data_IF_815972173639
#
_entry.id   IF_815972173639
#
_cell.length_a   1.000
_cell.length_b   1.000
_cell.length_c   1.000
_cell.angle_alpha   90.00
_cell.angle_beta   90.00
_cell.angle_gamma   90.00
#
_symmetry.space_group_name_H-M   'P 1'
#
loop_
_entity.id
_entity.type
_entity.pdbx_description
1 polymer ?
#
# COMPACT_ATOMS: atom_id res chain seq x y z
N UNK A 1 -33.13 -21.65 1.16
CA UNK A 1 -33.36 -20.61 1.79
C UNK A 1 -31.77 -19.80 2.47
N UNK A 2 -31.12 -18.86 1.50
CA UNK A 2 -29.84 -18.43 1.90
C UNK A 2 -30.33 -17.23 3.06
N UNK A 3 -29.59 -18.06 4.47
CA UNK A 3 -29.46 -17.19 5.43
C UNK A 3 -28.23 -15.71 5.14
N UNK A 4 -29.15 -14.24 5.12
CA UNK A 4 -28.30 -13.49 5.03
C UNK A 4 -27.27 -13.07 5.93
N UNK A 5 -26.28 -13.71 5.95
CA UNK A 5 -25.09 -13.08 7.35
C UNK A 5 -25.20 -11.68 7.78
N UNK A 6 -25.60 -11.56 8.53
CA UNK A 6 -25.33 -10.20 9.26
C UNK A 6 -24.55 -9.60 9.97
N UNK A 7 -23.60 -8.93 9.38
CA UNK A 7 -22.25 -8.27 10.09
C UNK A 7 -22.64 -7.68 11.51
N UNK A 8 -21.96 -7.68 12.18
CA UNK A 8 -21.53 -6.82 13.38
C UNK A 8 -21.24 -5.24 12.76
N UNK A 9 -21.48 -4.18 13.61
CA UNK A 9 -21.21 -2.63 13.10
C UNK A 9 -19.38 -2.84 13.42
N UNK A 10 -18.61 -3.54 14.49
CA UNK A 10 -17.41 -3.65 15.03
C UNK A 10 -16.63 -4.76 13.86
N UNK A 11 -17.30 -5.48 13.06
CA UNK A 11 -16.99 -6.66 12.24
C UNK A 11 -16.61 -5.07 10.64
N UNK A 12 -17.52 -4.34 10.65
CA UNK A 12 -17.66 -3.88 9.80
C UNK A 12 -16.64 -2.82 9.25
N UNK A 13 -16.27 -2.26 10.45
CA UNK A 13 -15.65 -1.14 11.01
C UNK A 13 -14.21 -1.84 10.73
N UNK A 14 -14.08 -3.09 11.32
CA UNK A 14 -12.26 -3.60 11.56
C UNK A 14 -12.29 -4.00 9.97
N UNK A 15 -13.03 -4.29 8.76
CA UNK A 15 -12.87 -4.43 7.51
C UNK A 15 -12.39 -3.47 6.56
N UNK A 16 -12.87 -1.87 7.22
CA UNK A 16 -13.05 -0.88 6.75
C UNK A 16 -11.14 -0.36 6.90
N UNK A 17 -11.28 -0.60 8.09
CA UNK A 17 -9.53 0.02 8.35
C UNK A 17 -8.68 -1.11 7.87
N UNK A 18 -9.22 -2.48 7.53
CA UNK A 18 -7.63 -3.02 7.05
C UNK A 18 -8.22 -2.85 5.62
N UNK A 19 -9.28 -2.17 5.02
CA UNK A 19 -9.16 -1.85 3.55
C UNK A 19 -7.98 -0.57 3.27
N UNK A 20 -8.46 0.32 4.22
CA UNK A 20 -7.65 1.43 4.41
C UNK A 20 -6.44 1.78 4.70
N UNK A 21 -5.93 0.57 5.41
CA UNK A 21 -4.77 0.18 6.07
C UNK A 21 -3.61 -0.63 4.05
N UNK A 22 -4.26 -1.64 3.67
CA UNK A 22 -4.25 -1.98 2.24
C UNK A 22 -3.99 -0.64 1.31
N UNK A 23 -4.29 0.28 1.51
CA UNK A 23 -4.54 1.20 0.56
C UNK A 23 -6.08 1.25 -0.72
N UNK A 24 -6.86 0.31 -0.09
CA UNK A 24 -7.95 -0.03 -0.74
C UNK A 24 -8.90 1.11 -0.60
N UNK A 25 -8.80 2.61 -0.67
CA UNK A 25 -9.45 3.72 -0.45
C UNK A 25 -11.09 3.61 -0.99
N UNK A 26 -11.59 3.22 -1.92
CA UNK A 26 -12.86 3.10 -2.54
C UNK A 26 -13.67 2.12 -1.51
N UNK A 27 -13.24 1.17 -1.07
CA UNK A 27 -13.44 -0.17 -0.18
C UNK A 27 -13.63 0.02 0.75
N UNK A 28 -12.67 0.98 1.53
CA UNK A 28 -13.09 1.55 2.84
C UNK A 28 -14.04 2.53 2.96
N UNK A 29 -14.23 2.95 1.75
CA UNK A 29 -15.53 4.42 1.43
C UNK A 29 -16.74 3.76 2.15
N UNK A 30 -17.02 2.94 1.12
CA UNK A 30 -18.21 1.72 1.18
C UNK A 30 -18.58 1.18 1.93
N UNK A 31 -17.59 0.66 3.11
CA UNK A 31 -17.82 0.45 4.53
C UNK A 31 -18.39 1.28 5.44
N UNK A 32 -17.51 2.27 5.53
CA UNK A 32 -17.58 3.16 6.34
C UNK A 32 -19.07 4.50 5.69
N UNK A 33 -19.14 4.23 4.54
CA UNK A 33 -20.92 4.58 4.49
C UNK A 33 -21.62 4.09 4.97
N UNK A 34 -21.83 2.77 4.27
CA UNK A 34 -22.52 1.91 5.23
C UNK A 34 -22.89 1.49 6.74
N UNK A 35 -21.86 2.11 6.97
CA UNK A 35 -21.53 2.19 8.64
C UNK A 35 -22.22 3.28 9.34
N UNK A 36 -21.93 4.54 8.89
CA UNK A 36 -22.56 6.38 9.04
C UNK A 36 -23.91 5.87 8.71
N UNK A 37 -24.53 5.19 7.39
CA UNK A 37 -25.83 5.72 7.08
C UNK A 37 -26.69 4.76 7.94
N UNK A 38 -26.09 3.19 8.08
CA UNK A 38 -27.06 2.14 8.97
C UNK A 38 -26.85 1.68 10.56
N UNK A 39 -25.65 2.55 10.85
CA UNK A 39 -25.40 2.66 12.28
C UNK A 39 -25.64 3.81 13.28
N UNK A 40 -25.89 4.84 12.67
CA UNK A 40 -25.61 6.72 12.94
C UNK A 40 -25.46 6.53 14.53
N UNK A 41 -26.32 5.96 14.89
CA UNK A 41 -26.28 6.03 16.28
C UNK A 41 -25.09 5.19 17.55
N UNK A 42 -24.40 4.58 16.89
CA UNK A 42 -22.75 3.75 17.39
C UNK A 42 -21.77 4.06 17.37
N UNK A 43 -21.00 4.16 18.53
CA UNK A 43 -19.40 4.39 18.48
C UNK A 43 -18.41 4.12 17.37
N UNK A 44 -18.74 3.33 16.98
CA UNK A 44 -18.05 2.45 15.36
C UNK A 44 -18.44 3.41 14.15
N UNK A 45 -19.68 3.98 14.07
CA UNK A 45 -20.38 5.52 13.21
C UNK A 45 -19.52 6.08 13.55
N UNK A 46 -19.08 6.96 14.75
CA UNK A 46 -18.27 8.39 14.42
C UNK A 46 -16.71 7.85 13.95
N UNK A 47 -16.53 6.43 14.21
CA UNK A 47 -14.56 6.34 13.85
C UNK A 47 -15.26 6.35 12.55
N UNK A 48 -16.38 5.86 11.74
CA UNK A 48 -16.07 5.69 10.28
C UNK A 48 -16.49 6.96 9.62
N UNK A 49 -16.87 7.53 10.24
CA UNK A 49 -16.81 9.32 9.59
C UNK A 49 -15.51 9.71 9.78
N UNK A 50 -14.99 9.91 11.12
CA UNK A 50 -13.48 10.53 10.89
C UNK A 50 -12.50 9.29 10.01
N UNK A 51 -12.45 8.03 9.88
CA UNK A 51 -12.26 7.41 8.63
C UNK A 51 -12.34 8.20 7.18
N UNK A 52 -14.08 8.51 6.76
CA UNK A 52 -14.18 9.47 5.98
C UNK A 52 -13.10 10.62 5.31
N UNK A 53 -12.64 10.73 6.38
CA UNK A 53 -12.33 12.51 6.50
C UNK A 53 -11.05 12.78 6.45
N UNK A 54 -10.41 11.23 6.62
CA UNK A 54 -9.31 11.25 6.43
C UNK A 54 -8.64 10.42 5.45
N UNK A 55 -10.09 10.03 4.55
CA UNK A 55 -9.39 9.48 3.61
C UNK A 55 -9.40 10.79 2.16
N UNK A 56 -10.68 11.56 2.77
CA UNK A 56 -11.41 12.78 1.63
C UNK A 56 -9.63 13.69 1.57
N UNK A 57 -9.05 13.86 2.59
CA UNK A 57 -7.64 14.46 2.48
C UNK A 57 -6.46 13.93 2.02
N UNK A 58 -6.54 12.37 1.35
CA UNK A 58 -5.64 11.73 0.90
C UNK A 58 -6.00 11.91 -0.34
N UNK A 59 -7.15 11.40 -0.72
CA UNK A 59 -7.82 11.62 -1.96
C UNK A 59 -7.65 12.94 -2.52
N UNK A 60 -7.50 14.55 -1.78
CA UNK A 60 -7.91 15.64 -2.12
C UNK A 60 -6.03 15.95 -1.99
N UNK A 61 -5.00 15.41 -1.36
CA UNK A 61 -3.93 15.79 -1.56
C UNK A 61 -3.02 14.78 -2.97
N UNK A 62 -4.01 13.64 -3.51
CA UNK A 62 -3.52 13.00 -4.93
C UNK A 62 -3.91 14.16 -6.00
N UNK A 63 -5.06 14.43 -5.68
CA UNK A 63 -5.77 15.40 -6.70
C UNK A 63 -4.90 16.39 -6.81
N UNK A 64 -4.25 17.17 -6.05
CA UNK A 64 -3.32 18.30 -6.11
C UNK A 64 -1.99 18.02 -6.63
N UNK A 65 -1.59 16.46 -6.20
CA UNK A 65 -0.65 16.48 -7.37
C UNK A 65 -0.53 16.30 -8.93
N UNK A 66 -1.72 15.70 -9.03
CA UNK A 66 -2.22 15.41 -10.80
C UNK A 66 -2.80 16.95 -11.47
N UNK A 67 -3.00 17.99 -10.49
CA UNK A 67 -3.58 18.60 -11.07
C UNK A 67 -2.47 19.59 -11.05
N UNK A 68 -1.39 19.85 -10.91
CA UNK A 68 0.54 20.72 -11.38
C UNK A 68 0.30 20.66 -12.49
N UNK A 69 -0.50 21.72 -12.81
CA UNK A 69 -0.42 21.85 -14.72
C UNK A 69 1.06 21.77 -14.92
N UNK A 70 1.65 20.68 -15.43
CA UNK A 70 3.68 20.57 -16.30
C UNK A 70 3.16 22.29 -16.52
N UNK A 71 4.21 23.02 -16.13
CA UNK A 71 4.29 24.55 -16.40
C UNK A 71 4.90 24.36 -18.14
N UNK A 72 3.85 24.49 -18.93
CA UNK A 72 4.12 24.62 -20.23
C UNK A 72 5.06 25.13 -20.20
N UNK A 73 6.36 24.59 -20.26
CA UNK A 73 7.94 24.98 -21.12
C UNK A 73 7.30 26.23 -22.23
N UNK A 74 7.66 27.76 -22.23
CA UNK A 74 7.10 28.60 -22.71
C UNK A 74 7.53 28.11 -24.33
N UNK A 75 6.76 27.57 -25.50
CA UNK A 75 7.10 27.40 -26.87
C UNK A 75 8.23 28.63 -27.22
N UNK A 76 9.79 28.07 -26.93
CA UNK A 76 10.72 28.92 -28.03
C UNK A 76 10.58 28.47 -29.41
N UNK A 77 9.19 29.50 -29.34
CA UNK A 77 9.21 29.83 -31.01
C UNK A 77 10.24 31.24 -31.41
N UNK A 78 11.62 30.81 -31.76
CA UNK A 78 12.84 32.04 -32.39
C UNK A 78 14.01 31.15 -31.68
N UNK A 79 14.45 30.55 -32.99
CA UNK A 79 16.00 30.24 -33.23
C UNK A 79 16.53 31.48 -33.12
N UNK A 80 17.96 32.03 -32.09
CA UNK A 80 18.98 32.87 -33.25
C UNK A 80 19.78 31.50 -33.18
N UNK A 81 20.43 31.34 -34.16
CA UNK A 81 21.87 30.63 -35.13
C UNK A 81 22.73 31.87 -34.48
N UNK A 82 23.39 30.94 -33.07
CA UNK A 82 24.89 30.85 -32.63
C UNK A 82 25.90 30.14 -33.47
N UNK A 83 27.06 31.03 -33.58
CA UNK A 83 28.22 30.42 -34.39
C UNK A 83 28.82 29.43 -33.94
N UNK A 84 29.03 27.99 -34.10
CA UNK A 84 30.08 27.36 -33.94
C UNK A 84 31.71 28.04 -33.16
N UNK A 85 31.67 28.22 -31.55
CA UNK A 85 33.03 27.74 -30.92
C UNK A 85 33.23 26.46 -30.33
N UNK A 86 34.65 26.43 -31.21
CA UNK A 86 35.59 25.15 -31.11
C UNK A 86 35.91 24.12 -29.45
N UNK A 87 35.53 23.32 -29.81
CA UNK A 87 36.54 22.04 -29.38
C UNK A 87 37.78 22.46 -28.80
N UNK A 88 37.93 21.83 -27.61
CA UNK A 88 38.99 21.93 -26.74
C UNK A 88 39.12 20.23 -26.04
N UNK A 89 40.22 19.65 -26.57
CA UNK A 89 40.39 18.43 -25.81
C UNK A 89 41.98 18.22 -24.87
N UNK A 90 41.37 18.15 -23.51
CA UNK A 90 42.92 17.62 -22.67
C UNK A 90 42.22 16.21 -22.38
N UNK A 91 43.36 15.75 -22.52
CA UNK A 91 43.75 14.16 -22.23
C UNK A 91 44.12 14.64 -20.47
N UNK A 92 43.63 13.57 -19.46
CA UNK A 92 44.12 13.40 -18.12
C UNK A 92 44.30 11.80 -17.87
N UNK A 93 45.09 10.97 -18.81
CA UNK A 93 45.81 10.18 -17.88
C UNK A 93 46.04 9.82 -16.40
N UNK A 94 45.61 8.00 -16.32
CA UNK A 94 45.62 7.40 -15.28
C UNK A 94 46.67 7.78 -13.82
N UNK A 95 45.20 6.58 -13.10
CA UNK A 95 45.89 7.06 -11.78
C UNK A 95 45.15 5.32 -11.23
N UNK A 96 46.35 4.62 -11.40
CA UNK A 96 45.77 2.91 -10.34
C UNK A 96 46.26 3.43 -9.29
N UNK A 97 45.47 2.57 -8.27
CA UNK A 97 45.89 2.10 -6.99
C UNK A 97 46.17 3.36 -5.66
N UNK A 98 45.00 3.27 -4.73
CA UNK A 98 45.19 2.93 -3.33
C UNK A 98 43.95 1.88 -2.90
N UNK A 99 44.14 0.93 -2.05
CA UNK A 99 43.44 0.52 -0.75
C UNK A 99 42.91 1.43 0.01
N UNK A 100 41.98 1.89 0.14
CA UNK A 100 41.14 2.64 1.44
C UNK A 100 40.77 1.63 2.37
N UNK A 101 41.25 1.29 3.59
CA UNK A 101 40.75 0.69 4.57
C UNK A 101 39.91 1.29 5.18
N UNK A 102 38.64 1.01 5.06
CA UNK A 102 37.84 1.54 5.54
C UNK A 102 37.37 1.58 7.11
N UNK A 103 37.78 2.90 7.48
CA UNK A 103 37.84 3.79 8.57
C UNK A 103 36.55 3.53 9.44
N UNK A 104 35.83 2.71 10.03
CA UNK A 104 35.11 3.10 11.12
C UNK A 104 34.45 4.03 11.29
N UNK A 105 33.42 4.77 10.15
CA UNK A 105 33.16 6.40 11.28
C UNK A 105 32.33 6.61 12.12
N UNK A 106 32.22 6.98 13.39
CA UNK A 106 31.12 7.30 14.26
C UNK A 106 29.96 7.52 14.36
N UNK A 107 29.29 6.60 14.73
CA UNK A 107 27.73 6.12 14.68
C UNK A 107 26.92 7.97 14.92
N UNK A 108 26.25 8.38 13.45
CA UNK A 108 25.27 9.41 13.61
C UNK A 108 24.41 8.82 14.37
N UNK A 109 24.22 9.52 15.75
CA UNK A 109 23.01 9.66 16.55
C UNK A 109 22.14 10.30 15.63
N UNK A 110 20.89 9.78 15.05
CA UNK A 110 19.91 10.20 14.62
C UNK A 110 19.69 11.61 15.95
N UNK A 111 19.51 12.44 16.11
CA UNK A 111 18.28 13.77 17.20
C UNK A 111 17.28 12.82 16.96
N UNK A 112 17.19 12.41 18.15
CA UNK A 112 15.27 11.71 19.07
C UNK A 112 14.90 13.59 18.41
N UNK A 113 13.87 13.21 17.42
CA UNK A 113 13.09 14.81 17.17
C UNK A 113 11.81 14.19 18.59
N UNK A 114 11.95 15.34 19.27
CA UNK A 114 10.93 15.31 20.67
C UNK A 114 9.53 15.12 19.68
N UNK A 115 9.08 13.92 20.90
CA UNK A 115 7.63 13.37 20.33
C UNK A 115 6.96 15.31 21.00
N UNK A 116 6.22 15.48 19.78
CA UNK A 116 5.33 16.45 20.39
C UNK A 116 4.47 16.29 21.93
N UNK A 117 4.13 16.51 22.84
CA UNK A 117 3.34 16.37 23.84
C UNK A 117 1.66 16.29 23.11
N UNK A 118 1.41 15.30 23.36
CA UNK A 118 0.27 15.24 23.03
C UNK A 118 -0.55 16.04 23.86
N UNK A 119 -1.15 17.40 23.62
CA UNK A 119 -2.27 18.00 24.83
C UNK A 119 -2.98 17.30 25.33
N UNK A 120 -3.16 16.68 26.41
CA UNK A 120 -4.19 15.97 27.67
C UNK A 120 -5.65 16.85 26.79
N UNK A 121 -6.40 16.40 25.75
CA UNK A 121 -7.79 16.81 25.85
C UNK A 121 -8.96 15.96 26.26
N UNK A 122 -8.51 15.36 27.32
CA UNK A 122 -9.27 14.54 28.31
C UNK A 122 -10.46 15.27 29.21
N UNK A 123 -10.48 16.19 28.90
CA UNK A 123 -11.61 17.17 30.04
C UNK A 123 -11.84 18.22 29.66
N UNK A 124 -12.75 18.31 28.36
CA UNK A 124 -13.69 19.31 28.32
C UNK A 124 -14.97 19.27 27.41
N UNK A 125 -15.44 18.18 27.03
CA UNK A 125 -16.78 17.93 26.25
C UNK A 125 -18.18 17.41 27.38
N UNK A 126 -18.05 18.00 28.64
CA UNK A 126 -18.90 17.48 29.57
C UNK A 126 -20.00 18.68 29.91
N UNK A 127 -19.93 20.08 29.35
CA UNK A 127 -20.64 21.14 29.57
C UNK A 127 -21.64 21.94 28.30
N UNK A 128 -21.11 21.36 26.90
CA UNK A 128 -22.33 21.96 26.32
C UNK A 128 -23.31 21.63 25.53
N UNK A 129 -24.52 20.47 26.47
CA UNK A 129 -25.34 19.69 26.54
C UNK A 129 -26.87 20.03 26.41
N UNK A 130 -26.89 20.76 26.88
CA UNK A 130 -28.26 21.51 27.99
C UNK A 130 -28.86 22.68 27.62
N UNK A 131 -29.56 23.11 26.39
CA UNK A 131 -30.77 23.67 25.82
C UNK A 131 -30.76 23.27 24.38
N UNK A 132 -31.84 22.30 24.01
CA UNK A 132 -32.19 22.21 23.01
C UNK A 132 -33.99 22.04 23.37
N UNK A 133 -35.03 23.15 22.52
CA UNK A 133 -36.51 23.02 23.26
C UNK A 133 -36.89 21.59 22.36
N UNK A 134 -37.82 21.18 23.04
CA UNK A 134 -38.64 20.26 22.72
C UNK A 134 -39.27 20.00 21.62
N UNK A 135 -39.49 19.17 20.42
CA UNK A 135 -40.08 19.02 19.17
C UNK A 135 -41.28 18.92 19.53
N UNK A 136 -42.16 20.44 18.97
CA UNK A 136 -43.75 20.68 18.96
C UNK A 136 -44.19 19.29 17.50
N UNK A 137 -44.71 18.46 17.80
CA UNK A 137 -45.60 18.55 16.51
C UNK A 137 -46.46 19.30 16.32
N UNK A 138 -46.69 19.96 14.39
CA UNK A 138 -47.65 19.50 14.26
C UNK A 138 -47.80 20.15 12.42
N UNK A 139 -48.24 19.14 11.71
CA UNK A 139 -48.83 19.74 10.41
C UNK A 139 -47.90 20.36 9.32
N UNK A 140 -48.59 19.23 7.59
CA UNK A 140 -48.87 19.33 6.88
C UNK A 140 -48.13 20.78 5.60
N UNK A 141 -47.23 20.69 5.54
CA UNK A 141 -46.94 21.18 3.92
C UNK A 141 -46.04 20.42 2.75
N UNK A 142 -46.96 19.69 2.09
CA UNK A 142 -46.45 19.58 0.83
C UNK A 142 -46.37 20.75 -0.16
N UNK A 143 -44.67 21.01 -0.56
CA UNK A 143 -44.28 22.11 -1.35
C UNK A 143 -42.56 21.31 -2.10
N UNK A 144 -43.16 20.92 -2.80
CA UNK A 144 -41.86 20.92 -3.84
C UNK A 144 -40.22 21.40 -3.87
N UNK A 145 -40.13 20.66 -3.01
CA UNK A 145 -38.42 20.98 -3.04
C UNK A 145 -37.18 19.87 -3.83
N UNK A 146 -37.52 20.08 -5.53
CA UNK A 146 -36.63 19.12 -6.13
C UNK A 146 -35.41 19.56 -5.47
N UNK A 147 -34.84 18.88 -5.10
CA UNK A 147 -33.21 18.31 -4.50
C UNK A 147 -32.92 19.16 -5.70
N UNK A 148 -31.87 19.61 -6.11
CA UNK A 148 -30.38 19.55 -6.86
C UNK A 148 -29.73 18.31 -7.55
N UNK A 149 -30.45 17.91 -8.24
CA UNK A 149 -30.22 16.43 -9.32
C UNK A 149 -28.21 17.01 -9.15
N UNK A 150 -27.82 16.38 -8.35
CA UNK A 150 -26.29 16.42 -8.15
C UNK A 150 -26.00 15.02 -9.33
N UNK A 151 -25.35 15.90 -10.37
CA UNK A 151 -25.39 15.05 -11.44
C UNK A 151 -23.70 14.64 -11.00
N UNK A 152 -24.25 13.36 -10.18
CA UNK A 152 -23.60 12.18 -10.01
C UNK A 152 -22.55 12.00 -11.37
N UNK A 153 -21.32 13.33 -11.67
CA UNK A 153 -20.74 12.91 -12.51
C UNK A 153 -20.33 11.15 -12.65
N UNK A 154 -21.21 10.42 -13.00
CA UNK A 154 -20.36 9.72 -13.02
C UNK A 154 -19.06 9.56 -13.79
N UNK A 155 -17.96 9.84 -12.65
CA UNK A 155 -16.66 9.36 -13.23
C UNK A 155 -16.82 8.19 -13.37
N UNK A 156 -16.89 7.48 -14.95
CA UNK A 156 -16.30 6.99 -15.89
C UNK A 156 -14.58 6.88 -15.14
N UNK A 157 -14.80 5.88 -14.54
CA UNK A 157 -13.45 5.38 -13.68
C UNK A 157 -12.51 5.38 -15.24
N UNK A 158 -11.74 6.23 -15.40
CA UNK A 158 -10.94 6.39 -16.26
C UNK A 158 -9.61 6.07 -15.60
N UNK A 159 -9.33 5.11 -14.34
CA UNK A 159 -8.55 4.77 -14.35
C UNK A 159 -8.26 3.96 -14.56
N UNK A 160 -8.96 2.74 -15.23
CA UNK A 160 -8.56 1.63 -16.27
C UNK A 160 -7.57 2.67 -17.69
N UNK A 161 -7.70 3.78 -17.51
CA UNK A 161 -7.32 4.49 -18.99
C UNK A 161 -5.65 5.07 -19.06
N UNK A 162 -5.36 5.35 -17.61
CA UNK A 162 -3.94 5.44 -17.31
C UNK A 162 -3.26 4.20 -16.42
N UNK A 163 -3.69 2.83 -16.54
CA UNK A 163 -3.46 2.31 -16.43
C UNK A 163 -3.27 1.53 -17.64
N UNK A 164 -2.59 2.06 -18.72
CA UNK A 164 -2.31 2.09 -20.03
C UNK A 164 -0.71 2.06 -19.88
N UNK A 165 -0.14 1.40 -19.89
CA UNK A 165 0.96 0.66 -20.69
C UNK A 165 2.03 1.43 -20.57
N UNK A 166 2.98 0.95 -19.24
CA UNK A 166 4.35 0.12 -19.25
C UNK A 166 4.34 -0.98 -19.14
N UNK A 167 4.15 -1.73 -20.34
CA UNK A 167 3.93 -2.84 -20.30
C UNK A 167 5.01 -4.39 -19.93
N UNK A 168 6.38 -3.36 -19.01
CA UNK A 168 7.47 -4.14 -18.89
C UNK A 168 7.75 -4.29 -17.28
N UNK A 169 6.39 -4.30 -16.60
CA UNK A 169 6.67 -4.97 -15.17
C UNK A 169 5.25 -5.95 -14.65
N UNK A 170 4.79 -5.97 -15.65
CA UNK A 170 3.77 -6.96 -15.72
C UNK A 170 4.15 -8.36 -15.48
N UNK A 171 5.80 -8.91 -15.62
CA UNK A 171 5.91 -10.16 -15.83
C UNK A 171 6.45 -10.38 -14.98
N UNK A 172 7.31 -9.45 -13.96
CA UNK A 172 7.81 -9.40 -12.76
C UNK A 172 6.87 -9.49 -11.58
N UNK A 173 5.71 -8.84 -11.69
CA UNK A 173 4.65 -9.08 -10.54
C UNK A 173 4.36 -10.49 -10.85
N UNK A 174 3.63 -10.80 -12.03
CA UNK A 174 3.58 -12.37 -12.45
C UNK A 174 4.52 -13.61 -11.60
N UNK A 175 5.80 -13.31 -11.94
CA UNK A 175 6.51 -14.25 -11.45
C UNK A 175 6.78 -14.40 -9.67
N UNK A 176 6.83 -13.30 -9.21
CA UNK A 176 6.85 -13.17 -7.78
C UNK A 176 5.50 -13.98 -7.11
N UNK A 177 4.14 -13.70 -7.65
CA UNK A 177 3.08 -14.63 -7.67
C UNK A 177 3.26 -16.45 -7.82
N UNK A 178 3.99 -16.79 -8.77
CA UNK A 178 4.37 -17.55 -9.03
C UNK A 178 5.40 -18.49 -8.31
N UNK A 179 6.25 -17.71 -8.07
CA UNK A 179 7.39 -17.99 -6.87
C UNK A 179 6.63 -18.52 -5.24
N UNK A 180 5.69 -17.30 -5.19
CA UNK A 180 5.39 -17.26 -3.87
C UNK A 180 3.90 -19.03 -3.71
N UNK A 181 3.21 -18.79 -5.01
CA UNK A 181 2.67 -20.05 -4.81
C UNK A 181 3.25 -21.53 -5.01
N UNK A 182 4.49 -21.15 -5.39
CA UNK A 182 5.44 -22.79 -5.11
C UNK A 182 6.17 -22.91 -4.14
N UNK A 183 6.75 -22.11 -3.68
CA UNK A 183 7.10 -21.89 -2.14
C UNK A 183 6.49 -22.37 -0.97
N UNK A 184 4.63 -22.10 -1.08
CA UNK A 184 3.56 -22.63 -0.09
C UNK A 184 3.55 -23.75 -0.30
N UNK A 185 3.51 -24.25 -2.13
CA UNK A 185 2.94 -25.91 -2.41
C UNK A 185 4.34 -26.50 -1.72
N UNK A 186 5.35 -26.23 -1.92
CA UNK A 186 5.88 -26.92 -1.54
C UNK A 186 6.63 -26.84 0.18
N UNK A 187 6.38 -25.50 0.67
CA UNK A 187 6.05 -25.82 2.25
C UNK A 187 4.40 -27.25 3.23
N UNK A 188 3.73 -27.02 2.44
CA UNK A 188 2.83 -28.08 2.08
C UNK A 188 2.84 -29.24 1.93
N UNK A 189 3.41 -29.48 1.06
CA UNK A 189 3.86 -31.29 0.27
C UNK A 189 5.28 -31.50 1.37
N UNK A 190 6.44 -30.80 2.00
CA UNK A 190 7.25 -31.58 2.75
C UNK A 190 6.62 -31.45 4.20
N UNK A 191 5.36 -30.55 5.00
CA UNK A 191 5.52 -31.34 5.89
C UNK A 191 4.05 -32.56 6.14
N UNK A 192 3.17 -32.63 4.81
CA UNK A 192 2.78 -33.44 4.48
C UNK A 192 3.83 -34.92 4.61
N UNK A 193 5.06 -34.97 3.67
CA UNK A 193 6.20 -35.91 3.62
C UNK A 193 6.65 -36.13 4.59
N UNK A 194 6.91 -34.97 6.20
CA UNK A 194 7.70 -34.90 7.15
C UNK A 194 6.50 -35.88 7.72
N UNK A 195 5.38 -35.66 8.18
CA UNK A 195 4.06 -36.15 8.81
C UNK A 195 3.94 -37.71 8.30
N UNK A 196 4.04 -37.70 7.12
CA UNK A 196 4.23 -39.27 6.89
C UNK A 196 4.93 -39.87 7.05
N UNK A 197 6.52 -39.56 6.98
CA UNK A 197 8.07 -40.40 7.36
C UNK A 197 7.80 -39.88 9.01
N UNK A 198 7.04 -39.58 10.07
CA UNK A 198 7.14 -39.62 11.38
C UNK A 198 6.03 -40.80 11.78
N UNK A 199 4.89 -41.06 10.71
CA UNK A 199 3.62 -42.03 10.63
C UNK A 199 4.52 -43.35 10.42
N UNK A 200 5.38 -43.34 9.58
CA UNK A 200 6.05 -44.62 9.01
C UNK A 200 5.20 -45.02 8.02
N UNK A 201 4.46 -43.84 7.48
CA UNK A 201 4.13 -44.63 6.08
C UNK A 201 4.32 -43.63 4.87
N UNK A 202 4.13 -43.99 3.48
CA UNK A 202 4.81 -45.75 3.38
C UNK A 202 5.96 -46.19 3.94
N UNK A 203 5.86 -47.43 4.33
CA UNK A 203 7.41 -48.03 4.58
C UNK A 203 8.21 -47.87 4.19
N UNK A 204 8.60 -47.19 2.73
CA UNK A 204 9.75 -46.74 1.59
C UNK A 204 10.30 -45.77 2.83
N UNK A 205 9.18 -44.82 3.32
CA UNK A 205 10.05 -43.46 3.97
C UNK A 205 10.13 -43.69 5.50
N UNK A 206 10.33 -45.04 6.14
CA UNK A 206 10.03 -45.18 7.51
C UNK A 206 12.07 -45.66 6.89
N UNK A 207 12.37 -45.63 6.15
CA UNK A 207 13.89 -46.46 5.59
C UNK A 207 14.86 -45.56 6.61
N UNK A 208 15.79 -46.30 6.72
CA UNK A 208 16.82 -45.44 7.81
C UNK A 208 18.01 -44.26 6.66
N UNK A 209 17.88 -42.89 6.72
CA UNK A 209 18.66 -41.91 6.01
C UNK A 209 19.72 -41.78 6.64
N UNK A 210 20.46 -41.03 5.73
CA UNK A 210 22.07 -40.78 5.84
C UNK A 210 21.98 -40.06 7.89
N UNK A 211 21.68 -39.92 8.29
CA UNK A 211 22.05 -39.84 9.65
C UNK A 211 20.58 -40.51 10.81
N UNK A 212 20.44 -41.87 10.11
CA UNK A 212 20.01 -42.35 10.83
C UNK A 212 18.58 -41.94 11.10
N UNK A 213 17.69 -40.76 10.98
CA UNK A 213 16.43 -40.02 10.56
C UNK A 213 15.51 -41.09 9.55
N UNK A 214 14.17 -41.52 10.08
CA UNK A 214 13.46 -41.59 8.45
C UNK A 214 13.45 -40.73 7.06
N UNK A 215 14.24 -41.57 6.53
CA UNK A 215 14.27 -40.45 4.70
C UNK A 215 12.93 -39.22 4.55
N UNK A 216 11.79 -39.81 5.21
CA UNK A 216 10.68 -38.68 5.00
C UNK A 216 10.71 -37.84 6.04
N UNK A 217 11.43 -37.92 6.89
CA UNK A 217 11.81 -36.60 7.70
C UNK A 217 12.92 -35.77 6.73
N UNK A 218 13.72 -36.27 6.73
CA UNK A 218 14.99 -35.64 5.54
C UNK A 218 14.33 -35.36 4.76
N UNK A 219 13.85 -35.55 3.82
CA UNK A 219 12.88 -35.18 2.78
C UNK A 219 12.13 -34.26 2.85
N UNK A 220 11.40 -33.79 3.94
CA UNK A 220 10.06 -33.50 4.37
C UNK A 220 10.85 -32.10 4.86
N UNK A 221 11.90 -32.32 5.53
CA UNK A 221 12.84 -30.93 6.16
C UNK A 221 13.23 -30.02 5.02
N UNK A 222 13.84 -30.94 4.03
CA UNK A 222 14.53 -30.07 3.30
C UNK A 222 13.13 -29.40 1.91
N UNK A 223 12.29 -29.73 2.01
CA UNK A 223 11.51 -29.40 1.28
C UNK A 223 10.67 -28.00 2.09
N UNK A 224 10.70 -27.86 3.28
CA UNK A 224 10.16 -27.17 4.06
C UNK A 224 11.20 -25.81 3.95
N UNK A 225 12.38 -26.08 3.98
CA UNK A 225 13.32 -25.03 4.27
C UNK A 225 13.73 -24.67 2.50
N UNK A 226 13.41 -25.35 1.57
CA UNK A 226 13.51 -24.35 0.35
C UNK A 226 12.55 -24.07 0.10
N UNK A 227 11.48 -24.33 0.65
CA UNK A 227 10.00 -23.25 0.11
C UNK A 227 9.63 -21.94 1.49
N UNK A 228 10.34 -22.02 2.26
CA UNK A 228 10.73 -21.13 3.36
C UNK A 228 11.91 -19.68 2.43
N UNK A 229 12.84 -20.25 1.79
CA UNK A 229 13.92 -19.69 1.40
C UNK A 229 12.95 -19.19 -0.08
N UNK A 230 12.59 -20.18 -0.73
CA UNK A 230 11.38 -19.40 -2.51
C UNK A 230 10.75 -17.98 -1.69
N UNK A 231 9.91 -18.26 -0.52
CA UNK A 231 9.06 -17.65 0.22
C UNK A 231 9.77 -15.78 0.05
N UNK A 232 10.66 -15.99 1.05
CA UNK A 232 11.31 -14.67 1.38
C UNK A 232 12.41 -14.26 0.27
N UNK A 233 12.52 -14.99 -1.03
CA UNK A 233 13.29 -14.49 -1.96
C UNK A 233 11.87 -13.92 -3.07
N UNK A 234 10.57 -14.57 -3.06
CA UNK A 234 9.49 -13.32 -3.40
C UNK A 234 9.39 -12.59 -2.62
N UNK A 235 9.08 -12.56 -1.02
CA UNK A 235 9.17 -11.03 -0.72
C UNK A 235 9.48 -9.91 -0.79
N UNK A 236 11.50 -10.65 -0.88
CA UNK A 236 12.36 -9.83 -1.03
C UNK A 236 12.16 -8.15 -2.23
N UNK A 237 11.74 -10.13 -3.49
CA UNK A 237 11.38 -9.34 -4.73
C UNK A 237 10.64 -8.12 -5.13
N UNK A 238 9.32 -8.42 -4.37
CA UNK A 238 7.93 -7.16 -3.83
C UNK A 238 9.04 -6.10 -3.37
N UNK A 239 9.44 -6.13 -2.38
CA UNK A 239 9.74 -5.20 -1.55
C UNK A 239 11.01 -4.01 -2.23
N UNK A 240 12.01 -4.97 -3.81
CA UNK A 240 12.74 -4.22 -4.58
C UNK A 240 12.02 -3.55 -5.51
N UNK A 241 10.97 -4.12 -6.08
CA UNK A 241 10.31 -3.56 -6.88
C UNK A 241 9.21 -2.24 -6.17
N UNK A 242 8.92 -2.67 -5.37
CA UNK A 242 8.29 -1.13 -4.54
C UNK A 242 9.50 0.26 -4.35
N UNK A 243 10.62 -0.30 -3.49
CA UNK A 243 11.55 0.62 -3.99
C UNK A 243 11.95 1.42 -5.14
N UNK A 244 11.72 0.53 -6.41
CA UNK A 244 12.17 0.98 -7.10
C UNK A 244 11.27 2.05 -8.14
N UNK A 245 9.69 1.60 -7.80
CA UNK A 245 8.76 2.38 -8.26
C UNK A 245 8.72 3.97 -7.77
N UNK A 246 8.85 3.72 -5.99
CA UNK A 246 9.18 4.95 -5.14
C UNK A 246 10.37 6.10 -5.65
N UNK A 247 11.79 5.15 -6.33
CA UNK A 247 12.99 5.85 -6.27
C UNK A 247 12.48 6.49 -7.93
N UNK A 248 11.70 5.41 -8.87
CA UNK A 248 11.23 6.47 -10.18
C UNK A 248 10.41 7.82 -9.90
N UNK A 249 9.46 7.78 -8.67
CA UNK A 249 8.76 8.79 -8.76
C UNK A 249 9.23 9.73 -8.05
N UNK A 250 10.56 9.65 -7.13
CA UNK A 250 11.12 10.56 -6.99
C UNK A 250 11.77 11.58 -8.00
N UNK A 251 12.38 11.08 -8.40
CA UNK A 251 12.88 11.48 -10.23
C UNK A 251 12.32 12.50 -10.78
N UNK A 252 11.25 11.81 -10.76
CA UNK A 252 10.13 12.52 -11.52
C UNK A 252 9.40 13.64 -10.77
N UNK A 253 9.39 13.78 -9.90
CA UNK A 253 9.31 14.58 -8.74
C UNK A 253 10.55 16.07 -8.77
N UNK A 254 11.64 15.43 -8.79
CA UNK A 254 13.12 16.35 -9.52
C UNK A 254 13.04 16.92 -11.06
N UNK A 255 12.76 16.22 -11.46
CA UNK A 255 12.67 16.83 -12.79
C UNK A 255 11.52 17.73 -12.65
N UNK A 256 10.16 17.62 -12.37
CA UNK A 256 9.36 18.55 -12.59
C UNK A 256 9.43 19.83 -11.73
N UNK A 257 10.73 19.60 -10.76
CA UNK A 257 10.82 21.33 -9.96
C UNK A 257 12.21 21.65 -10.55
N UNK A 258 12.80 20.67 -11.30
CA UNK A 258 14.00 21.70 -11.66
C UNK A 258 14.00 22.08 -13.31
N UNK A 259 12.97 22.18 -13.64
CA UNK A 259 12.20 22.68 -15.09
C UNK A 259 11.54 24.00 -15.06
N UNK A 260 11.45 24.74 -13.73
CA UNK A 260 11.71 26.07 -13.51
C UNK A 260 12.55 27.13 -13.52
#
# INVERSE_FOLDING_TARGET
MSESQSYSPAQLLAIGQRAEAEGKFDYATQFYSHLADHYRNTPEAHEALYGLQRIERYVQAQAAQTHNPQPQAPRRDASPSYPLQQRQPSSQTGGRGAARTAQPGPRHEWPQAAQPERPNLAGNIASARSSLPAPVHDDELEDDARLPRLVARAGRSDEDEYAHGVPEYRIGRFMAVVLAAVGWFLLVVGLVVLLAGLAGVPASFSAAGLLGLPLGVELGLGAIVTGVILLFVSQLGRAVFDSASAARELVEMERTKSGR
#
